data_IF_932980033162
#
_entry.id   IF_932980033162
#
_cell.length_a   1.000
_cell.length_b   1.000
_cell.length_c   1.000
_cell.angle_alpha   90.00
_cell.angle_beta   90.00
_cell.angle_gamma   90.00
#
_symmetry.space_group_name_H-M   'P 1'
#
loop_
_entity.id
_entity.type
_entity.pdbx_description
1 polymer ?
#
# COMPACT_ATOMS: atom_id res chain seq x y z
N UNK A 1 -11.02 -13.06 -35.58
CA UNK A 1 -10.36 -14.02 -34.99
C UNK A 1 -9.52 -15.08 -35.46
N UNK A 2 -8.38 -15.63 -35.07
CA UNK A 2 -7.50 -16.25 -35.63
C UNK A 2 -7.58 -17.68 -35.89
N UNK A 3 -7.41 -18.31 -36.91
CA UNK A 3 -7.56 -20.00 -36.84
C UNK A 3 -7.56 -20.54 -35.97
N UNK A 4 -6.41 -20.33 -35.09
CA UNK A 4 -5.59 -20.81 -34.03
C UNK A 4 -6.51 -20.69 -32.33
N UNK A 5 -7.07 -19.35 -32.58
CA UNK A 5 -8.17 -19.40 -30.94
C UNK A 5 -9.55 -20.03 -31.57
N UNK A 6 -10.05 -19.72 -32.78
CA UNK A 6 -11.10 -20.85 -33.00
C UNK A 6 -11.22 -22.15 -32.53
N UNK A 7 -9.72 -22.57 -32.88
CA UNK A 7 -9.38 -24.21 -32.42
C UNK A 7 -9.42 -24.47 -30.92
N UNK A 8 -8.53 -23.43 -29.96
CA UNK A 8 -8.74 -23.17 -28.43
C UNK A 8 -10.71 -23.38 -27.83
N UNK A 9 -11.30 -22.37 -29.02
CA UNK A 9 -12.85 -21.85 -28.74
C UNK A 9 -13.64 -23.20 -28.52
N UNK A 10 -13.31 -23.93 -29.45
CA UNK A 10 -14.29 -25.70 -30.14
C UNK A 10 -14.27 -26.13 -28.88
N UNK A 11 -12.99 -26.31 -28.07
CA UNK A 11 -12.55 -27.45 -27.22
C UNK A 11 -12.96 -26.35 -26.09
N UNK A 12 -12.76 -25.52 -25.44
CA UNK A 12 -12.37 -24.78 -24.51
C UNK A 12 -14.09 -23.98 -24.16
N UNK A 13 -14.72 -24.34 -25.36
CA UNK A 13 -16.52 -23.96 -24.27
C UNK A 13 -17.17 -25.03 -24.13
N UNK A 14 -17.00 -26.03 -24.43
CA UNK A 14 -17.51 -27.30 -22.96
C UNK A 14 -16.32 -27.65 -21.89
N UNK A 15 -14.47 -27.52 -22.44
CA UNK A 15 -13.98 -27.86 -21.06
C UNK A 15 -13.67 -26.80 -20.08
N UNK A 16 -14.01 -25.51 -20.26
CA UNK A 16 -13.79 -24.33 -19.22
C UNK A 16 -15.09 -23.26 -19.74
N UNK A 17 -16.21 -23.52 -20.19
CA UNK A 17 -17.02 -22.99 -20.15
C UNK A 17 -17.04 -21.38 -19.43
N UNK A 18 -17.15 -21.05 -18.01
CA UNK A 18 -17.30 -20.14 -17.40
C UNK A 18 -15.67 -19.13 -18.02
N UNK A 19 -14.48 -19.89 -18.39
CA UNK A 19 -13.17 -19.02 -18.68
C UNK A 19 -13.80 -18.31 -20.24
N UNK A 20 -14.65 -19.18 -21.09
CA UNK A 20 -15.08 -18.42 -22.55
C UNK A 20 -16.02 -17.75 -22.39
N UNK A 21 -16.99 -18.10 -21.50
CA UNK A 21 -18.00 -16.83 -21.04
C UNK A 21 -17.69 -15.29 -20.88
N UNK A 22 -16.41 -15.42 -19.62
CA UNK A 22 -15.37 -14.26 -19.41
C UNK A 22 -14.98 -13.81 -20.12
N UNK A 23 -14.39 -14.76 -21.16
CA UNK A 23 -13.73 -14.15 -22.38
C UNK A 23 -14.81 -12.88 -23.54
N UNK A 24 -15.56 -14.04 -23.88
CA UNK A 24 -16.89 -13.97 -24.43
C UNK A 24 -17.48 -12.08 -24.59
N UNK A 25 -17.43 -11.95 -23.13
CA UNK A 25 -18.04 -10.61 -22.44
C UNK A 25 -16.93 -9.41 -22.34
N UNK A 26 -15.79 -9.96 -22.79
CA UNK A 26 -14.60 -8.66 -22.44
C UNK A 26 -15.02 -8.10 -23.82
N UNK A 27 -13.92 -7.13 -23.72
CA UNK A 27 -13.41 -5.70 -25.00
C UNK A 27 -13.06 -6.32 -25.53
N UNK A 28 -11.68 -7.59 -25.09
CA UNK A 28 -11.30 -7.84 -26.17
C UNK A 28 -11.44 -9.22 -26.69
N UNK A 29 -12.44 -9.90 -26.92
CA UNK A 29 -13.38 -10.39 -27.38
C UNK A 29 -14.06 -9.87 -29.00
N UNK A 30 -14.83 -8.87 -28.33
CA UNK A 30 -15.21 -7.62 -29.56
C UNK A 30 -14.11 -7.05 -30.44
N UNK A 31 -12.76 -7.33 -29.73
CA UNK A 31 -11.76 -6.65 -30.77
C UNK A 31 -10.79 -7.86 -31.63
N UNK A 32 -11.60 -9.16 -31.18
CA UNK A 32 -10.65 -10.21 -31.60
C UNK A 32 -9.50 -10.64 -31.33
N UNK A 33 -9.47 -10.31 -30.31
CA UNK A 33 -7.77 -10.45 -28.82
C UNK A 33 -8.75 -11.85 -28.48
N UNK A 34 -8.24 -13.46 -28.89
CA UNK A 34 -8.32 -14.07 -28.50
C UNK A 34 -7.93 -15.13 -27.61
N UNK A 35 -7.88 -16.54 -27.33
CA UNK A 35 -6.95 -17.37 -26.29
C UNK A 35 -5.52 -17.25 -27.17
N UNK A 36 -5.44 -17.50 -28.16
CA UNK A 36 -3.78 -17.66 -28.94
C UNK A 36 -3.26 -16.08 -28.64
N UNK A 37 -4.08 -14.91 -29.14
CA UNK A 37 -3.35 -13.81 -29.66
C UNK A 37 -2.83 -13.46 -27.96
N UNK A 38 -3.23 -14.00 -27.10
CA UNK A 38 -2.78 -13.87 -25.84
C UNK A 38 -1.56 -14.81 -25.17
N UNK A 39 -2.33 -16.26 -25.23
CA UNK A 39 -1.29 -17.31 -24.88
C UNK A 39 -0.49 -17.89 -25.86
N UNK A 40 0.03 -17.57 -26.99
CA UNK A 40 0.90 -18.22 -27.58
C UNK A 40 2.44 -17.53 -27.33
N UNK A 41 2.84 -18.75 -27.01
CA UNK A 41 4.90 -18.59 -26.80
C UNK A 41 5.57 -19.46 -28.13
N UNK A 42 6.70 -18.89 -28.43
CA UNK A 42 7.40 -19.29 -28.86
C UNK A 42 8.04 -21.07 -28.18
N UNK A 43 8.10 -21.87 -29.29
CA UNK A 43 8.84 -23.34 -28.96
C UNK A 43 10.28 -22.90 -27.90
N UNK A 44 10.58 -23.49 -26.93
CA UNK A 44 12.26 -23.65 -26.08
C UNK A 44 11.92 -22.36 -25.40
N UNK A 45 10.43 -21.09 -25.27
CA UNK A 45 10.10 -19.85 -24.00
C UNK A 45 10.62 -21.15 -22.90
N UNK A 46 10.69 -20.23 -21.76
CA UNK A 46 10.87 -21.12 -20.16
C UNK A 46 9.36 -21.96 -20.03
N UNK A 47 8.75 -21.16 -20.07
CA UNK A 47 7.47 -21.90 -19.47
C UNK A 47 6.39 -21.91 -20.75
N UNK A 48 6.76 -22.36 -21.73
CA UNK A 48 6.43 -22.78 -23.52
C UNK A 48 5.99 -24.24 -23.48
N UNK A 49 4.60 -25.16 -23.28
CA UNK A 49 4.43 -26.57 -23.29
C UNK A 49 3.21 -26.31 -24.76
N UNK A 50 3.60 -27.55 -25.54
CA UNK A 50 3.21 -27.84 -26.57
C UNK A 50 1.68 -28.32 -26.11
N UNK A 51 0.33 -28.14 -26.58
CA UNK A 51 -1.21 -28.19 -26.32
C UNK A 51 -1.75 -28.14 -27.86
N UNK A 52 -2.55 -29.45 -28.11
CA UNK A 52 -3.35 -29.39 -29.02
C UNK A 52 -2.45 -29.41 -30.23
N UNK A 53 -1.34 -29.49 -30.62
CA UNK A 53 -0.54 -28.92 -31.84
C UNK A 53 -0.10 -27.84 -31.42
N UNK A 54 -0.26 -26.78 -30.35
CA UNK A 54 -0.05 -25.35 -30.71
C UNK A 54 1.22 -25.02 -29.40
N UNK A 55 2.36 -23.96 -29.11
CA UNK A 55 2.67 -24.01 -28.26
C UNK A 55 2.37 -22.31 -27.82
N UNK A 56 2.19 -22.98 -26.28
CA UNK A 56 1.45 -21.84 -25.39
C UNK A 56 2.10 -21.73 -24.06
N UNK A 57 1.97 -20.92 -23.53
CA UNK A 57 2.33 -20.29 -22.59
C UNK A 57 0.83 -20.07 -21.58
N UNK A 58 0.93 -20.55 -19.73
CA UNK A 58 -0.07 -20.49 -18.96
C UNK A 58 -0.05 -18.91 -18.76
N UNK A 59 1.11 -18.41 -18.88
CA UNK A 59 1.18 -17.30 -18.11
C UNK A 59 1.04 -15.79 -19.05
N UNK A 60 0.31 -14.81 -19.12
CA UNK A 60 0.15 -13.77 -19.92
C UNK A 60 0.94 -12.91 -18.99
N UNK A 61 2.31 -12.34 -19.53
CA UNK A 61 3.00 -11.68 -18.70
C UNK A 61 2.70 -10.06 -19.30
N UNK A 62 2.77 -9.18 -18.43
CA UNK A 62 3.24 -7.20 -18.91
C UNK A 62 3.69 -7.72 -20.24
N UNK A 63 5.10 -8.18 -20.96
CA UNK A 63 5.69 -8.25 -22.17
C UNK A 63 4.10 -8.51 -23.32
N UNK A 64 3.54 -9.62 -23.01
CA UNK A 64 2.46 -10.01 -24.02
C UNK A 64 1.51 -8.80 -24.05
N UNK A 65 1.29 -8.02 -22.87
CA UNK A 65 0.47 -6.97 -22.70
C UNK A 65 0.84 -5.47 -23.25
N UNK A 66 2.03 -5.73 -23.26
CA UNK A 66 2.59 -4.71 -24.14
C UNK A 66 2.72 -4.71 -25.46
N UNK A 67 2.72 -5.91 -26.38
CA UNK A 67 2.03 -5.97 -28.03
C UNK A 67 1.28 -4.88 -28.64
N UNK A 68 -0.06 -4.43 -27.56
CA UNK A 68 -0.71 -3.61 -27.78
C UNK A 68 -1.03 -2.55 -26.65
N UNK A 69 -0.58 -2.78 -25.79
CA UNK A 69 -0.52 -1.67 -24.63
C UNK A 69 0.77 -1.35 -23.66
N UNK A 70 1.14 -0.07 -24.67
CA UNK A 70 2.62 -0.26 -24.43
C UNK A 70 2.76 0.82 -23.52
N UNK A 71 1.92 1.75 -23.79
CA UNK A 71 1.85 3.02 -22.84
C UNK A 71 1.61 1.99 -21.20
N UNK A 72 0.49 1.74 -21.16
CA UNK A 72 0.14 1.14 -19.71
C UNK A 72 1.08 0.38 -18.68
N UNK A 73 1.80 -0.26 -19.80
CA UNK A 73 3.25 -1.21 -19.23
C UNK A 73 4.16 -0.67 -18.83
N UNK A 74 4.42 0.72 -19.68
CA UNK A 74 5.95 1.49 -19.13
C UNK A 74 5.69 2.26 -18.16
N UNK A 75 4.06 2.71 -17.90
CA UNK A 75 3.92 3.21 -16.66
C UNK A 75 3.34 2.22 -15.12
N UNK A 76 3.07 1.22 -15.59
CA UNK A 76 3.31 0.32 -14.56
C UNK A 76 4.85 -0.30 -13.98
N UNK A 77 5.39 -0.64 -15.46
CA UNK A 77 7.08 -1.21 -14.91
C UNK A 77 7.66 0.53 -13.92
N UNK A 78 7.40 1.59 -14.43
CA UNK A 78 8.21 2.41 -13.48
C UNK A 78 7.26 2.50 -12.42
N UNK A 79 6.18 1.74 -11.65
CA UNK A 79 5.87 2.06 -10.50
C UNK A 79 6.53 0.81 -9.62
N UNK A 80 5.98 1.54 -8.45
CA UNK A 80 6.62 0.97 -7.15
C UNK A 80 5.62 -0.69 -6.95
N UNK A 81 4.54 -0.60 -7.67
CA UNK A 81 3.50 -2.02 -8.01
C UNK A 81 4.49 -2.80 -8.55
N UNK A 82 4.62 -2.57 -9.66
CA UNK A 82 5.53 -4.04 -10.55
C UNK A 82 7.11 -4.23 -9.67
N UNK A 83 7.22 -3.99 -8.67
CA UNK A 83 8.47 -4.24 -7.79
C UNK A 83 8.07 -4.91 -6.41
N UNK A 84 6.84 -4.81 -6.84
CA UNK A 84 5.98 -5.58 -5.08
C UNK A 84 7.18 -7.04 -4.69
N UNK A 85 7.28 -7.84 -5.38
CA UNK A 85 8.00 -9.03 -4.98
C UNK A 85 9.04 -8.84 -4.33
N UNK A 86 9.52 -7.50 -4.76
CA UNK A 86 11.64 -7.36 -3.95
C UNK A 86 11.00 -7.10 -2.74
N UNK A 87 10.22 -7.17 -2.03
CA UNK A 87 9.68 -7.05 -0.65
C UNK A 87 10.30 -8.86 -0.03
N UNK A 88 10.14 -9.52 -0.87
CA UNK A 88 10.65 -10.60 -0.47
C UNK A 88 12.47 -10.63 0.03
N UNK A 89 12.96 -9.82 -0.72
CA UNK A 89 14.85 -9.21 -0.35
C UNK A 89 14.82 -8.76 1.17
N UNK A 90 13.92 -8.67 2.25
CA UNK A 90 13.47 -7.44 2.71
C UNK A 90 13.32 -8.01 4.09
N UNK A 91 13.75 -7.61 5.53
CA UNK A 91 13.32 -7.40 6.62
C UNK A 91 11.95 -7.71 6.99
N UNK A 92 10.98 -7.12 6.17
CA UNK A 92 9.75 -7.38 6.35
C UNK A 92 9.01 -8.70 6.14
N UNK A 93 9.80 -9.40 5.09
CA UNK A 93 8.91 -10.78 4.90
C UNK A 93 9.91 -11.92 6.30
N UNK A 94 10.55 -11.51 7.34
CA UNK A 94 11.29 -12.21 8.50
C UNK A 94 10.07 -12.71 8.98
N UNK A 95 8.73 -12.20 9.41
CA UNK A 95 7.53 -12.77 10.31
C UNK A 95 7.10 -13.46 9.22
N UNK A 96 7.09 -13.89 8.23
CA UNK A 96 6.23 -14.65 7.63
C UNK A 96 7.13 -15.65 7.14
N UNK A 97 8.46 -15.72 6.70
CA UNK A 97 9.33 -16.74 6.44
C UNK A 97 10.25 -17.49 7.72
N UNK A 98 10.17 -16.64 9.21
CA UNK A 98 10.78 -17.19 10.23
C UNK A 98 10.06 -17.31 11.57
N UNK A 99 9.38 -15.93 11.96
CA UNK A 99 8.79 -16.11 13.08
C UNK A 99 7.46 -16.48 13.40
N UNK A 100 6.22 -16.59 12.16
CA UNK A 100 5.53 -17.22 12.05
C UNK A 100 5.58 -18.95 11.36
N UNK A 101 6.69 -18.71 9.94
CA UNK A 101 6.56 -19.46 8.89
C UNK A 101 7.80 -20.74 9.66
N UNK A 102 7.59 -21.83 8.59
CA UNK A 102 8.90 -22.62 8.75
C UNK A 102 9.08 -23.36 7.30
N UNK A 103 10.29 -23.72 7.46
CA UNK A 103 9.95 -24.73 5.97
C UNK A 103 9.13 -26.13 5.75
N UNK A 104 7.98 -26.08 6.30
CA UNK A 104 7.59 -27.05 5.92
C UNK A 104 6.76 -27.57 4.87
N UNK A 105 6.93 -26.10 3.40
CA UNK A 105 6.01 -26.57 2.63
C UNK A 105 7.25 -27.06 1.75
N UNK A 106 7.09 -28.11 1.15
CA UNK A 106 8.52 -28.72 0.04
C UNK A 106 7.50 -28.92 -1.35
N UNK A 107 7.86 -28.33 -2.20
CA UNK A 107 7.79 -28.60 -3.48
C UNK A 107 9.13 -28.99 -4.28
N UNK A 108 8.44 -29.42 -5.84
CA UNK A 108 9.76 -30.07 -6.62
C UNK A 108 10.62 -28.44 -6.87
N UNK A 109 10.39 -27.18 -7.03
CA UNK A 109 11.19 -26.23 -6.48
C UNK A 109 11.43 -26.05 -5.36
N UNK A 110 11.01 -25.81 -4.44
CA UNK A 110 11.56 -26.05 -3.11
C UNK A 110 11.87 -27.38 -2.29
N UNK A 111 12.79 -27.93 -2.66
CA UNK A 111 12.91 -28.84 -2.07
C UNK A 111 13.25 -28.96 -0.56
N UNK A 112 14.59 -27.96 -0.11
CA UNK A 112 14.50 -27.59 1.11
C UNK A 112 13.34 -27.07 1.71
N UNK A 113 11.94 -27.36 1.52
CA UNK A 113 10.98 -26.77 1.99
C UNK A 113 11.21 -24.70 2.19
N UNK A 114 9.71 -24.37 2.11
CA UNK A 114 9.92 -23.16 2.58
C UNK A 114 8.82 -22.83 2.79
N UNK A 115 8.23 -21.42 3.78
CA UNK A 115 7.00 -21.06 4.12
C UNK A 115 6.07 -20.75 3.59
N UNK A 116 4.90 -21.76 4.41
CA UNK A 116 3.82 -21.46 3.88
C UNK A 116 2.84 -20.43 4.21
N UNK A 117 3.27 -19.29 5.09
CA UNK A 117 2.27 -18.42 5.61
C UNK A 117 2.99 -17.01 4.34
N UNK A 118 4.06 -17.25 4.11
CA UNK A 118 4.53 -17.21 2.95
C UNK A 118 3.77 -16.64 1.80
N UNK A 119 4.01 -17.57 1.22
CA UNK A 119 3.33 -18.45 0.08
C UNK A 119 1.77 -18.22 -0.01
N UNK A 120 0.95 -18.25 1.19
CA UNK A 120 -0.11 -17.89 1.40
C UNK A 120 -0.87 -16.72 1.36
N UNK A 121 -0.41 -15.81 2.51
CA UNK A 121 0.06 -14.48 2.77
C UNK A 121 0.52 -13.28 1.85
N UNK A 122 1.57 -12.82 2.18
CA UNK A 122 2.72 -11.96 1.64
C UNK A 122 2.83 -12.25 -0.40
N UNK A 123 3.09 -13.43 -0.26
CA UNK A 123 3.31 -14.08 -2.11
C UNK A 123 1.55 -13.53 -2.62
N UNK A 124 0.80 -13.28 -2.13
CA UNK A 124 -0.36 -13.19 -3.30
C UNK A 124 -0.67 -12.00 -3.23
N UNK A 125 -0.41 -11.24 -2.12
CA UNK A 125 -0.31 -9.89 -2.60
C UNK A 125 0.64 -9.07 -3.38
N UNK A 126 1.81 -9.13 -2.57
CA UNK A 126 2.87 -8.68 -3.56
C UNK A 126 3.52 -9.40 -4.76
N UNK A 127 3.48 -10.44 -4.92
CA UNK A 127 4.15 -11.58 -5.94
C UNK A 127 5.29 -12.37 -5.59
N UNK A 128 5.33 -13.28 -6.44
CA UNK A 128 7.15 -13.97 -6.00
C UNK A 128 7.46 -14.33 -7.51
N UNK A 129 8.42 -15.09 -7.50
CA UNK A 129 8.87 -15.37 -8.61
C UNK A 129 8.13 -16.54 -9.19
N UNK A 130 8.08 -16.41 -10.33
CA UNK A 130 7.22 -18.08 -10.31
C UNK A 130 8.71 -19.18 -10.93
N UNK A 131 8.25 -20.40 -10.23
CA UNK A 131 9.02 -21.45 -10.95
C UNK A 131 8.19 -22.16 -11.69
N UNK A 132 8.81 -22.36 -12.70
CA UNK A 132 8.76 -22.98 -13.78
C UNK A 132 9.33 -24.96 -13.88
N UNK A 133 8.11 -25.69 -13.98
CA UNK A 133 8.89 -27.09 -13.72
C UNK A 133 9.28 -27.73 -15.02
N UNK A 134 9.75 -28.94 -15.39
CA UNK A 134 9.56 -29.52 -16.76
C UNK A 134 8.17 -29.72 -17.36
N UNK A 135 8.23 -29.48 -18.97
CA UNK A 135 6.86 -28.99 -19.37
C UNK A 135 6.24 -28.23 -19.49
N UNK A 136 6.50 -26.94 -18.82
CA UNK A 136 5.87 -25.69 -18.66
C UNK A 136 5.04 -25.97 -17.47
N UNK A 137 4.98 -26.71 -16.68
CA UNK A 137 4.25 -26.57 -15.68
C UNK A 137 4.58 -25.85 -14.40
N UNK A 138 3.57 -25.46 -13.61
CA UNK A 138 4.13 -23.98 -12.43
C UNK A 138 4.56 -24.83 -11.21
N UNK A 139 5.13 -24.71 -10.66
CA UNK A 139 4.94 -24.94 -8.95
C UNK A 139 4.33 -24.13 -8.09
N UNK A 140 3.82 -25.51 -7.18
CA UNK A 140 2.59 -24.80 -6.63
C UNK A 140 3.05 -23.57 -5.41
N UNK A 141 4.67 -23.37 -5.20
CA UNK A 141 4.35 -22.67 -3.99
C UNK A 141 4.82 -21.24 -4.85
N UNK A 142 4.81 -21.02 -6.13
CA UNK A 142 4.34 -20.01 -6.57
C UNK A 142 3.32 -19.60 -7.45
N UNK A 143 2.50 -20.76 -7.38
CA UNK A 143 1.36 -20.57 -8.16
C UNK A 143 0.52 -21.31 -8.28
N UNK A 144 -1.12 -21.16 -7.89
CA UNK A 144 -1.26 -19.71 -8.79
C UNK A 144 -0.98 -18.10 -8.06
N UNK A 145 -0.44 -17.28 -8.44
CA UNK A 145 -0.21 -15.95 -8.43
C UNK A 145 -0.42 -15.03 -9.00
N UNK A 146 -1.65 -13.60 -8.30
CA UNK A 146 -2.09 -12.44 -8.61
C UNK A 146 -1.39 -11.35 -7.96
N UNK A 147 -0.29 -11.68 -7.38
CA UNK A 147 0.59 -10.75 -6.65
C UNK A 147 1.07 -9.52 -7.74
N UNK A 148 0.97 -8.34 -7.13
CA UNK A 148 0.60 -7.14 -8.06
C UNK A 148 2.34 -7.23 -8.67
N UNK A 149 3.26 -7.41 -7.99
CA UNK A 149 4.73 -7.32 -8.57
C UNK A 149 5.32 -8.56 -9.06
N UNK A 150 4.53 -9.82 -9.29
CA UNK A 150 4.51 -10.99 -10.02
C UNK A 150 6.48 -11.36 -10.56
N UNK A 151 7.29 -11.84 -10.45
CA UNK A 151 8.47 -11.82 -11.19
C UNK A 151 7.58 -13.15 -12.24
N UNK A 152 7.73 -12.85 -13.52
CA UNK A 152 7.41 -13.40 -14.52
C UNK A 152 8.17 -14.56 -15.34
N UNK A 153 8.25 -15.51 -15.82
CA UNK A 153 9.52 -16.61 -16.43
C UNK A 153 10.00 -15.77 -17.18
N UNK A 154 9.14 -14.62 -18.36
CA UNK A 154 10.20 -14.17 -19.16
C UNK A 154 10.89 -13.15 -18.16
N UNK A 155 11.01 -12.53 -17.60
CA UNK A 155 11.88 -11.63 -16.87
C UNK A 155 10.95 -10.63 -15.68
N UNK A 156 9.82 -10.32 -16.79
CA UNK A 156 9.38 -9.42 -16.77
C UNK A 156 8.44 -8.99 -15.20
N UNK A 157 8.12 -7.80 -14.97
CA UNK A 157 7.74 -7.71 -13.47
C UNK A 157 6.65 -7.34 -13.42
N UNK A 158 5.26 -7.55 -12.99
CA UNK A 158 4.07 -7.25 -13.04
C UNK A 158 3.06 -8.60 -12.89
N UNK A 159 1.88 -8.28 -12.47
CA UNK A 159 0.68 -8.37 -12.86
C UNK A 159 -0.47 -7.80 -13.53
N UNK A 160 -0.75 -7.77 -14.39
CA UNK A 160 -1.42 -7.31 -14.97
C UNK A 160 -2.91 -7.42 -14.65
N UNK A 161 -3.26 -8.53 -14.63
CA UNK A 161 -4.92 -9.53 -13.96
C UNK A 161 -4.95 -8.52 -12.26
N UNK A 162 -3.76 -7.94 -11.63
CA UNK A 162 -4.05 -8.21 -10.32
C UNK A 162 -5.21 -6.85 -9.86
N UNK A 163 -5.59 -5.70 -11.24
CA UNK A 163 -6.62 -5.14 -11.33
C UNK A 163 -7.72 -5.00 -11.91
N UNK A 164 -7.77 -5.60 -13.18
CA UNK A 164 -8.84 -6.25 -14.14
C UNK A 164 -8.66 -7.56 -13.96
N UNK A 165 -9.09 -8.48 -13.38
CA UNK A 165 -8.88 -9.98 -13.44
C UNK A 165 -9.17 -9.99 -14.82
N UNK A 166 -8.34 -11.72 -15.07
CA UNK A 166 -8.77 -12.28 -16.18
C UNK A 166 -9.72 -13.19 -15.87
N UNK A 167 -10.88 -13.34 -17.17
CA UNK A 167 -10.50 -13.49 -18.57
C UNK A 167 -11.77 -12.60 -19.12
N UNK A 168 -12.09 -11.53 -18.03
CA UNK A 168 -13.26 -10.10 -18.25
C UNK A 168 -12.30 -9.48 -18.76
N UNK A 169 -11.32 -8.62 -17.88
CA UNK A 169 -10.24 -7.93 -18.47
C UNK A 169 -11.17 -6.60 -18.13
N UNK A 170 -12.23 -6.45 -16.97
CA UNK A 170 -13.13 -5.04 -17.11
C UNK A 170 -12.69 -3.76 -16.58
N UNK A 171 -12.32 -2.54 -17.10
CA UNK A 171 -12.51 -1.29 -16.34
C UNK A 171 -13.54 -1.20 -15.25
N UNK A 172 -14.41 -1.27 -15.43
CA UNK A 172 -15.52 -1.19 -14.24
C UNK A 172 -14.98 -2.01 -12.87
N UNK A 173 -14.63 -3.35 -13.23
CA UNK A 173 -13.47 -3.96 -11.63
C UNK A 173 -12.41 -3.39 -11.33
N UNK A 174 -11.79 -2.83 -12.30
CA UNK A 174 -10.25 -2.15 -11.67
C UNK A 174 -10.95 -0.51 -11.60
N UNK A 175 -11.71 0.20 -11.77
CA UNK A 175 -12.10 1.43 -11.25
C UNK A 175 -13.34 0.98 -9.63
N UNK A 176 -13.53 -0.22 -9.50
CA UNK A 176 -14.29 -0.39 -8.52
C UNK A 176 -13.52 -0.48 -7.25
N UNK A 177 -13.42 0.22 -6.10
CA UNK A 177 -13.25 0.38 -4.73
C UNK A 177 -12.54 -1.34 -4.01
N UNK A 178 -13.57 -2.36 -4.38
CA UNK A 178 -13.42 -3.77 -3.85
C UNK A 178 -12.43 -4.61 -4.09
N UNK A 179 -11.74 -4.10 -5.34
CA UNK A 179 -10.49 -4.60 -6.48
C UNK A 179 -9.48 -4.93 -5.63
N UNK A 180 -8.92 -3.14 -5.14
CA UNK A 180 -7.88 -2.32 -4.29
C UNK A 180 -7.74 -3.45 -3.05
N UNK A 181 -9.11 -3.56 -2.08
CA UNK A 181 -9.17 -4.43 -1.36
C UNK A 181 -9.06 -5.87 -1.25
N UNK A 182 -8.32 -6.35 -2.28
CA UNK A 182 -7.28 -8.01 -2.19
C UNK A 182 -6.44 -7.66 -0.92
N UNK A 183 -5.52 -6.38 -1.51
CA UNK A 183 -4.48 -5.99 -1.02
C UNK A 183 -4.16 -4.64 -0.12
N UNK A 184 -5.25 -3.50 -0.71
CA UNK A 184 -5.01 -2.60 0.87
C UNK A 184 -6.04 -2.38 1.43
N UNK A 185 -5.40 -3.64 2.62
CA UNK A 185 -6.67 -3.54 3.66
C UNK A 185 -5.96 -3.97 5.28
N UNK A 186 -6.45 -4.03 6.25
CA UNK A 186 -5.92 -4.94 7.70
C UNK A 186 -4.97 -4.09 8.26
N UNK A 187 -4.30 -4.64 9.56
CA UNK A 187 -3.93 -3.42 10.52
C UNK A 187 -2.89 -2.61 9.98
N UNK A 188 -2.12 -3.26 8.47
CA UNK A 188 -0.93 -2.17 8.63
C UNK A 188 -1.45 -1.14 7.64
N UNK A 189 -1.90 -1.60 6.76
CA UNK A 189 -2.45 -0.47 5.42
C UNK A 189 -3.88 -0.59 5.24
N UNK A 190 -4.99 0.00 6.38
CA UNK A 190 -6.20 -0.47 6.25
C UNK A 190 -7.08 0.79 5.49
N UNK A 191 -6.56 0.87 3.90
CA UNK A 191 -7.19 1.42 2.95
C UNK A 191 -8.33 2.03 2.62
N UNK A 192 -8.89 0.29 2.43
CA UNK A 192 -10.51 -0.18 2.07
C UNK A 192 -11.28 0.46 3.40
N UNK A 193 -10.65 -0.06 4.50
CA UNK A 193 -11.63 0.10 5.55
C UNK A 193 -11.73 2.11 5.84
N UNK A 194 -10.66 2.67 5.60
CA UNK A 194 -10.84 4.08 5.86
C UNK A 194 -11.82 4.91 4.59
N UNK A 195 -11.77 4.27 3.58
CA UNK A 195 -12.08 4.56 2.05
C UNK A 195 -13.99 4.50 2.53
N UNK A 196 -14.28 3.46 2.86
CA UNK A 196 -15.94 2.91 3.34
C UNK A 196 -15.84 3.42 4.69
N UNK A 197 -15.76 4.19 5.33
CA UNK A 197 -15.62 4.78 6.65
C UNK A 197 -16.14 6.36 6.14
N UNK A 198 -15.09 7.07 5.29
CA UNK A 198 -15.65 7.76 4.47
C UNK A 198 -16.40 8.77 3.73
N UNK A 199 -16.32 9.48 3.91
CA UNK A 199 -17.75 10.54 2.81
C UNK A 199 -17.65 9.93 1.61
N UNK A 200 -16.61 9.75 1.39
CA UNK A 200 -16.40 9.14 -0.62
C UNK A 200 -17.16 8.00 -0.53
N UNK A 201 -16.70 7.18 0.25
CA UNK A 201 -17.02 5.92 0.36
C UNK A 201 -18.26 5.51 0.40
N UNK A 202 -19.27 6.04 1.16
CA UNK A 202 -20.55 6.21 1.73
C UNK A 202 -21.03 6.50 0.29
N UNK A 203 -20.67 7.64 -0.30
CA UNK A 203 -21.25 8.32 -1.36
C UNK A 203 -21.52 7.37 -2.54
N UNK A 204 -20.08 6.65 -2.78
CA UNK A 204 -19.70 5.09 -3.50
C UNK A 204 -20.53 4.31 -3.54
N UNK A 205 -21.15 4.00 -2.39
CA UNK A 205 -22.30 2.83 -2.10
C UNK A 205 -23.34 3.73 -2.56
N UNK A 206 -23.90 4.75 -1.85
CA UNK A 206 -25.12 5.37 -2.40
C UNK A 206 -25.23 5.33 -3.94
N UNK A 207 -24.58 5.74 -4.82
CA UNK A 207 -24.53 6.35 -5.80
C UNK A 207 -23.50 5.11 -7.30
N UNK A 208 -23.04 4.24 -7.28
CA UNK A 208 -21.94 3.50 -7.53
C UNK A 208 -22.76 3.02 -8.97
N UNK A 209 -24.01 2.61 -9.08
CA UNK A 209 -24.65 2.19 -10.47
C UNK A 209 -25.10 3.58 -11.27
N UNK A 210 -24.74 5.21 -11.06
CA UNK A 210 -24.83 6.33 -11.19
C UNK A 210 -23.05 6.87 -11.83
N UNK A 211 -22.01 5.63 -11.58
CA UNK A 211 -21.12 6.51 -12.02
C UNK A 211 -20.32 6.16 -13.18
N UNK A 212 -21.07 5.44 -13.81
CA UNK A 212 -21.07 5.01 -15.44
C UNK A 212 -19.45 4.17 -15.31
N UNK A 213 -19.02 3.40 -14.76
CA UNK A 213 -17.77 2.32 -14.37
C UNK A 213 -17.43 2.05 -15.60
N UNK A 214 -17.99 1.62 -16.11
CA UNK A 214 -18.01 0.74 -17.60
C UNK A 214 -17.25 1.86 -18.80
N UNK A 215 -17.52 2.70 -18.83
CA UNK A 215 -17.36 3.88 -19.64
C UNK A 215 -15.96 3.69 -20.25
N UNK A 216 -15.77 4.24 -22.06
CA UNK A 216 -14.19 4.05 -22.47
C UNK A 216 -13.95 5.57 -22.08
N UNK A 217 -15.14 6.08 -21.65
CA UNK A 217 -13.88 7.70 -21.26
C UNK A 217 -14.60 7.82 -19.72
N UNK A 218 -13.85 8.17 -18.70
CA UNK A 218 -14.18 8.26 -17.34
C UNK A 218 -13.54 9.23 -16.83
N UNK A 219 -14.01 10.22 -16.93
CA UNK A 219 -13.30 11.66 -16.24
C UNK A 219 -14.09 12.27 -14.96
N UNK A 220 -13.73 12.75 -13.81
CA UNK A 220 -14.23 13.25 -12.57
C UNK A 220 -14.88 14.63 -13.09
N UNK A 221 -15.83 14.98 -13.37
CA UNK A 221 -16.16 16.54 -13.19
C UNK A 221 -16.98 16.71 -14.41
N UNK A 222 -16.57 15.54 -15.30
CA UNK A 222 -17.61 15.62 -16.78
C UNK A 222 -18.19 14.22 -17.06
N UNK A 223 -17.76 13.28 -16.97
CA UNK A 223 -18.45 11.63 -16.96
C UNK A 223 -19.52 11.11 -15.80
N UNK A 224 -18.51 11.52 -14.45
CA UNK A 224 -19.51 11.62 -12.99
C UNK A 224 -18.98 12.37 -12.29
N UNK A 225 -19.64 12.55 -11.14
CA UNK A 225 -19.59 13.78 -9.97
C UNK A 225 -19.79 13.62 -9.12
N UNK A 226 -20.59 11.99 -8.75
CA UNK A 226 -20.80 12.04 -7.21
C UNK A 226 -20.38 11.49 -6.30
N UNK A 227 -19.33 10.36 -6.54
CA UNK A 227 -18.23 9.79 -5.53
C UNK A 227 -17.19 9.47 -6.06
N UNK A 228 -15.91 9.96 -5.51
CA UNK A 228 -14.39 8.89 -5.97
C UNK A 228 -14.59 7.64 -5.60
N UNK A 229 -13.78 7.02 -6.08
CA UNK A 229 -13.07 5.93 -6.19
C UNK A 229 -11.46 5.78 -5.99
N UNK A 230 -11.06 4.42 -5.50
CA UNK A 230 -9.72 4.49 -5.31
C UNK A 230 -8.77 4.69 -6.61
N UNK A 231 -9.25 4.61 -7.71
CA UNK A 231 -9.19 4.24 -9.14
C UNK A 231 -9.29 6.03 -9.46
N UNK A 232 -10.19 6.85 -9.12
CA UNK A 232 -10.73 8.07 -9.60
C UNK A 232 -9.25 8.61 -8.71
N UNK A 233 -8.81 8.88 -7.90
CA UNK A 233 -7.49 9.55 -6.95
C UNK A 233 -6.40 9.05 -7.42
N UNK A 234 -5.94 7.72 -7.99
CA UNK A 234 -4.47 7.47 -7.95
C UNK A 234 -4.61 7.03 -8.98
N UNK A 235 -5.28 7.09 -10.37
CA UNK A 235 -5.17 6.42 -11.58
C UNK A 235 -5.83 7.08 -12.79
N UNK A 236 -7.19 7.88 -12.32
CA UNK A 236 -7.95 8.19 -13.91
C UNK A 236 -7.76 9.94 -14.17
N UNK A 237 -7.91 10.09 -15.01
CA UNK A 237 -7.83 11.41 -15.75
C UNK A 237 -8.94 12.33 -15.39
N UNK A 238 -8.63 13.75 -15.18
CA UNK A 238 -9.25 15.06 -14.57
C UNK A 238 -9.15 15.77 -16.21
N UNK A 239 -10.13 16.64 -16.01
CA UNK A 239 -10.08 17.96 -16.84
C UNK A 239 -9.57 18.43 -16.85
N UNK A 240 -9.16 19.36 -18.11
CA UNK A 240 -8.30 20.37 -18.18
C UNK A 240 -9.17 21.56 -17.57
N UNK A 241 -8.67 22.93 -16.90
CA UNK A 241 -9.57 23.80 -16.21
C UNK A 241 -8.88 25.18 -16.66
N UNK A 242 -9.80 25.52 -17.14
CA UNK A 242 -9.73 27.10 -17.51
C UNK A 242 -9.17 28.15 -16.41
N UNK A 243 -8.39 29.54 -16.72
CA UNK A 243 -8.65 30.31 -16.15
C UNK A 243 -9.40 31.29 -15.44
N UNK A 244 -9.77 31.60 -14.20
CA UNK A 244 -10.55 32.31 -14.05
C UNK A 244 -10.32 33.94 -13.33
N UNK A 245 -11.05 34.58 -12.71
CA UNK A 245 -9.97 36.22 -12.09
C UNK A 245 -8.66 35.63 -10.91
N UNK A 246 -9.69 34.68 -10.25
CA UNK A 246 -8.85 34.43 -8.68
C UNK A 246 -7.64 33.18 -9.38
N UNK A 247 -8.04 32.56 -10.04
CA UNK A 247 -7.33 31.11 -10.19
C UNK A 247 -6.93 30.94 -11.95
N UNK A 248 -5.49 30.57 -11.74
CA UNK A 248 -4.65 29.95 -12.94
C UNK A 248 -5.48 28.67 -14.15
N UNK A 249 -5.40 28.98 -14.91
CA UNK A 249 -5.47 27.51 -15.62
C UNK A 249 -5.05 26.31 -14.74
N UNK A 250 -5.37 25.33 -15.23
CA UNK A 250 -5.01 24.26 -14.59
C UNK A 250 -4.75 22.85 -15.82
N UNK A 251 -3.52 22.29 -16.12
CA UNK A 251 -3.48 20.90 -17.17
C UNK A 251 -4.96 20.12 -16.32
N UNK A 252 -5.65 19.33 -17.35
CA UNK A 252 -5.93 18.28 -16.78
C UNK A 252 -5.00 16.86 -16.78
N UNK A 253 -4.91 15.99 -15.70
CA UNK A 253 -3.91 14.76 -16.12
C UNK A 253 -4.84 13.82 -16.80
N UNK A 254 -4.17 12.75 -17.28
CA UNK A 254 -4.17 11.37 -18.67
C UNK A 254 -4.29 10.44 -17.04
N UNK A 255 -5.24 9.34 -17.87
CA UNK A 255 -4.91 8.44 -16.87
C UNK A 255 -3.45 7.79 -16.79
N UNK A 256 -3.33 7.10 -15.42
CA UNK A 256 -1.66 6.64 -15.24
C UNK A 256 -1.70 4.84 -15.06
N UNK A 257 -1.28 4.25 -15.20
CA UNK A 257 -0.70 2.84 -14.21
C UNK A 257 0.20 3.03 -13.43
N UNK A 258 1.01 4.64 -12.81
CA UNK A 258 1.99 4.62 -12.41
C UNK A 258 1.05 5.42 -10.94
N UNK A 259 0.75 4.90 -9.98
CA UNK A 259 -0.19 5.26 -8.68
C UNK A 259 0.82 5.78 -7.58
N UNK A 260 1.91 5.60 -7.93
CA UNK A 260 2.98 6.63 -7.36
C UNK A 260 2.85 7.91 -7.85
N UNK A 261 2.46 8.49 -8.55
CA UNK A 261 2.37 9.64 -9.47
C UNK A 261 1.64 10.91 -8.83
N UNK A 262 0.98 10.90 -7.76
CA UNK A 262 -0.16 11.19 -7.22
C UNK A 262 0.01 11.22 -5.58
N UNK A 263 0.90 10.60 -4.90
CA UNK A 263 1.72 10.32 -3.81
C UNK A 263 2.71 11.50 -3.42
N UNK A 264 2.33 11.91 -2.32
CA UNK A 264 3.37 13.11 -1.55
C UNK A 264 3.97 12.83 0.41
N UNK A 265 3.39 12.23 0.09
CA UNK A 265 3.90 11.21 1.27
C UNK A 265 4.19 9.23 1.09
N UNK A 266 5.00 9.23 1.74
CA UNK A 266 5.09 7.41 1.82
C UNK A 266 5.02 7.13 3.12
N UNK A 267 3.60 6.63 3.29
CA UNK A 267 3.46 6.48 5.08
C UNK A 267 4.21 5.31 5.50
N UNK A 268 4.55 4.34 4.76
CA UNK A 268 4.65 2.90 5.22
C UNK A 268 6.24 3.00 6.11
N UNK A 269 7.02 3.96 5.89
CA UNK A 269 8.18 3.50 6.85
C UNK A 269 7.87 4.11 8.24
N UNK A 270 8.69 3.66 9.14
CA UNK A 270 8.67 4.37 10.27
C UNK A 270 8.49 5.93 10.63
N UNK A 271 9.00 6.76 9.97
CA UNK A 271 8.94 7.86 9.58
C UNK A 271 8.38 8.10 8.34
N UNK A 272 7.25 8.50 7.77
CA UNK A 272 6.94 8.84 6.02
C UNK A 272 7.98 9.87 5.70
N UNK A 273 8.37 9.54 4.37
CA UNK A 273 9.53 10.26 3.71
C UNK A 273 8.03 10.65 2.28
N UNK A 274 9.11 11.36 1.74
CA UNK A 274 9.18 11.96 0.49
C UNK A 274 9.07 10.54 -0.29
N UNK A 275 8.05 10.54 -1.25
CA UNK A 275 7.84 9.38 -2.49
C UNK A 275 9.09 9.61 -3.31
N UNK A 276 10.01 10.60 -3.52
CA UNK A 276 11.30 10.42 -4.58
C UNK A 276 12.15 9.91 -4.04
N UNK A 277 12.18 9.82 -2.62
CA UNK A 277 13.16 8.97 -2.21
C UNK A 277 13.59 7.50 -2.01
N UNK A 278 12.13 7.21 -1.94
CA UNK A 278 11.76 5.89 -2.21
C UNK A 278 12.13 5.34 -3.34
N UNK A 279 11.70 6.02 -4.39
CA UNK A 279 11.68 5.90 -5.97
C UNK A 279 13.37 5.75 -6.62
N UNK A 280 14.00 6.45 -5.56
CA UNK A 280 15.41 6.49 -6.25
C UNK A 280 16.13 5.24 -5.66
N UNK A 281 15.97 4.75 -4.09
CA UNK A 281 16.27 3.86 -3.48
C UNK A 281 15.84 2.66 -4.54
N UNK A 282 14.83 2.75 -5.61
CA UNK A 282 14.22 1.67 -5.94
C UNK A 282 14.83 1.51 -7.55
N UNK A 283 15.11 2.81 -7.75
CA UNK A 283 15.55 2.93 -9.44
C UNK A 283 15.04 3.44 -10.01
N UNK A 284 13.69 3.88 -9.94
CA UNK A 284 12.34 4.23 -10.47
C UNK A 284 12.85 5.58 -11.17
N UNK A 285 11.88 5.70 -12.25
CA UNK A 285 12.05 7.51 -12.84
C UNK A 285 11.59 8.44 -12.15
N UNK A 286 10.11 7.62 -11.08
CA UNK A 286 9.79 8.57 -10.24
C UNK A 286 10.64 9.65 -8.92
N UNK A 287 11.54 9.18 -8.97
CA UNK A 287 13.51 9.79 -8.28
C UNK A 287 13.36 11.28 -8.90
N UNK A 288 12.53 11.37 -10.35
CA UNK A 288 12.93 12.90 -10.89
C UNK A 288 11.57 13.75 -10.36
N UNK A 289 10.70 12.92 -10.08
CA UNK A 289 9.51 13.61 -9.97
C UNK A 289 8.64 14.05 -8.48
N UNK A 290 9.29 15.31 -7.86
CA UNK A 290 9.53 15.75 -6.48
C UNK A 290 8.03 15.68 -5.87
N UNK A 291 7.76 15.62 -4.77
CA UNK A 291 6.43 15.92 -3.81
C UNK A 291 5.61 16.84 -3.43
N UNK A 292 5.96 17.84 -4.31
CA UNK A 292 5.09 19.08 -4.68
C UNK A 292 4.23 18.58 -5.48
N UNK A 293 4.98 18.50 -7.10
CA UNK A 293 4.33 17.99 -8.10
C UNK A 293 2.97 17.61 -8.08
N UNK A 294 3.61 15.78 -7.47
CA UNK A 294 2.91 14.87 -6.98
C UNK A 294 1.69 15.41 -5.87
N UNK A 295 1.74 16.27 -4.99
CA UNK A 295 0.73 17.58 -4.25
C UNK A 295 -0.39 17.75 -5.49
N UNK A 296 0.47 18.44 -6.23
CA UNK A 296 -0.32 19.52 -6.74
C UNK A 296 -1.40 18.34 -7.86
N UNK A 297 -0.58 17.64 -8.34
CA UNK A 297 -1.59 16.43 -9.32
C UNK A 297 -2.67 15.73 -8.50
N UNK A 298 -2.53 15.29 -7.11
CA UNK A 298 -3.49 15.17 -6.12
C UNK A 298 -4.84 16.11 -5.86
N UNK A 299 -3.93 17.19 -5.45
CA UNK A 299 -5.39 18.61 -5.38
C UNK A 299 -5.89 18.94 -6.73
N UNK A 300 -5.59 18.83 -8.01
CA UNK A 300 -6.26 18.95 -9.30
C UNK A 300 -7.02 17.59 -9.13
N UNK A 301 -6.95 16.79 -8.69
CA UNK A 301 -8.01 15.57 -8.26
C UNK A 301 -9.03 16.24 -7.60
N UNK A 302 -8.97 16.58 -6.70
CA UNK A 302 -9.91 17.43 -5.62
C UNK A 302 -10.36 18.41 -5.90
N UNK A 303 -10.13 19.57 -6.51
CA UNK A 303 -10.92 20.38 -7.20
C UNK A 303 -11.50 20.16 -7.92
N UNK A 304 -12.64 18.86 -8.86
CA UNK A 304 -12.91 18.87 -9.60
C UNK A 304 -14.81 18.54 -8.72
N UNK A 305 -14.08 18.72 -7.20
CA UNK A 305 -15.55 18.72 -6.54
C UNK A 305 -15.36 19.48 -5.41
N UNK A 306 -14.27 19.46 -5.30
CA UNK A 306 -14.24 20.85 -4.18
C UNK A 306 -13.42 22.16 -4.22
N UNK A 307 -13.89 23.34 -3.66
CA UNK A 307 -13.37 24.42 -3.15
C UNK A 307 -11.46 24.21 -2.90
N UNK A 308 -11.05 25.44 -3.67
CA UNK A 308 -9.37 25.37 -3.36
C UNK A 308 -9.29 25.56 -1.98
N UNK A 309 -9.67 26.30 -1.38
CA UNK A 309 -9.68 27.02 0.11
C UNK A 309 -9.55 25.11 0.85
N UNK A 310 -10.76 24.34 0.87
CA UNK A 310 -11.14 23.51 1.42
C UNK A 310 -9.92 22.29 0.89
N UNK A 311 -9.67 22.24 -0.21
CA UNK A 311 -8.35 21.09 -0.55
C UNK A 311 -7.41 21.32 0.32
N UNK A 312 -7.26 23.17 0.32
CA UNK A 312 -5.63 23.33 0.82
C UNK A 312 -5.87 23.04 2.44
N UNK A 313 -6.86 23.46 2.95
CA UNK A 313 -6.68 23.28 4.60
C UNK A 313 -6.77 21.86 4.78
N UNK A 314 -7.54 20.96 3.92
CA UNK A 314 -7.31 19.42 4.43
C UNK A 314 -5.50 19.31 4.56
N UNK A 315 -5.11 19.43 3.04
CA UNK A 315 -3.46 19.12 3.52
C UNK A 315 -2.86 19.63 4.42
N UNK A 316 -3.27 21.12 5.08
CA UNK A 316 -2.37 21.46 6.57
C UNK A 316 -3.10 20.85 7.63
N UNK A 317 -4.00 20.16 7.21
CA UNK A 317 -5.00 19.05 8.77
C UNK A 317 -3.74 17.76 8.61
N UNK A 318 -3.74 17.26 7.09
CA UNK A 318 -3.30 16.05 7.34
C UNK A 318 -1.11 16.02 7.21
N UNK A 319 -0.45 17.48 7.01
CA UNK A 319 0.89 17.11 7.31
C UNK A 319 1.25 17.78 8.23
N UNK A 320 0.15 18.22 9.45
CA UNK A 320 0.06 18.62 10.61
C UNK A 320 -0.25 17.31 11.35
N UNK A 321 -0.83 16.00 11.02
CA UNK A 321 -0.98 14.98 11.78
C UNK A 321 0.39 13.98 11.37
N UNK A 322 1.18 13.90 9.95
CA UNK A 322 2.44 14.01 9.96
C UNK A 322 3.38 14.02 10.85
N UNK A 323 3.72 15.62 11.14
CA UNK A 323 4.55 16.06 11.71
C UNK A 323 4.36 15.66 13.02
N UNK A 324 2.92 15.57 13.74
CA UNK A 324 2.37 15.16 14.96
C UNK A 324 2.77 13.97 15.44
N UNK A 325 2.88 12.83 14.69
CA UNK A 325 3.33 11.58 14.70
C UNK A 325 4.71 11.33 14.27
N UNK A 326 5.24 11.96 13.58
CA UNK A 326 6.85 12.27 13.48
C UNK A 326 7.25 12.42 14.92
N UNK A 327 7.59 13.86 15.33
CA UNK A 327 7.71 14.64 16.32
C UNK A 327 7.43 13.65 17.79
N UNK A 328 6.34 13.76 17.95
CA UNK A 328 5.76 12.95 19.38
C UNK A 328 6.46 11.21 19.22
N UNK A 329 6.17 10.77 18.12
CA UNK A 329 6.32 9.36 18.43
C UNK A 329 7.07 8.72 17.51
N UNK A 330 7.33 8.79 16.69
CA UNK A 330 8.31 7.99 15.67
C UNK A 330 10.08 8.11 15.36
N UNK A 331 9.91 9.24 15.56
CA UNK A 331 11.56 10.21 16.13
C UNK A 331 11.72 10.02 17.61
N UNK A 332 11.45 10.05 18.66
CA UNK A 332 11.71 9.53 19.65
C UNK A 332 11.71 7.90 20.04
N UNK A 333 11.01 7.42 19.35
CA UNK A 333 10.52 6.01 19.76
C UNK A 333 11.83 5.12 19.01
N UNK A 334 11.65 5.66 17.85
CA UNK A 334 12.78 4.86 16.53
C UNK A 334 14.50 5.13 17.80
N UNK A 335 14.76 6.78 18.34
CA UNK A 335 16.06 6.36 18.84
C UNK A 335 16.30 5.92 19.66
N UNK A 336 15.24 5.28 20.80
CA UNK A 336 14.74 4.40 21.83
C UNK A 336 14.96 3.45 21.85
N UNK A 337 14.42 2.72 20.99
CA UNK A 337 14.33 1.36 20.42
C UNK A 337 16.13 1.35 19.96
N UNK A 338 16.40 2.06 19.36
CA UNK A 338 17.88 1.83 18.85
C UNK A 338 18.47 2.03 20.32
N UNK A 339 18.93 2.93 21.21
CA UNK A 339 19.43 2.74 22.15
C UNK A 339 19.19 1.67 23.18
N UNK A 340 17.55 0.85 23.24
CA UNK A 340 17.45 -0.61 23.92
C UNK A 340 18.71 -2.08 23.02
N UNK A 341 19.11 -1.52 21.88
CA UNK A 341 18.90 -2.88 21.23
C UNK A 341 20.22 -3.93 21.95
N UNK A 342 21.66 -2.77 22.77
CA UNK A 342 22.46 -3.47 23.43
C UNK A 342 22.18 -4.18 24.66
N UNK A 343 21.44 -3.94 25.02
CA UNK A 343 20.14 -4.60 26.54
C UNK A 343 19.41 -5.87 26.17
N UNK A 344 19.20 -5.69 24.73
CA UNK A 344 18.47 -6.57 24.23
C UNK A 344 19.10 -8.42 23.43
N UNK A 345 18.48 -9.67 23.77
CA UNK A 345 18.53 -10.14 22.72
C UNK A 345 18.91 -10.06 21.03
N UNK A 346 20.22 -10.43 20.43
CA UNK A 346 20.43 -9.78 19.02
C UNK A 346 19.81 -10.32 18.19
N UNK A 347 18.58 -11.03 18.07
CA UNK A 347 17.83 -11.68 17.44
C UNK A 347 16.40 -10.49 17.44
N UNK A 348 16.18 -10.45 16.03
CA UNK A 348 14.55 -9.26 15.76
C UNK A 348 13.48 -9.77 16.21
N UNK A 349 12.17 -9.92 16.75
CA UNK A 349 10.93 -10.39 17.47
C UNK A 349 11.06 -11.58 18.88
N UNK A 350 12.62 -11.38 19.06
CA UNK A 350 12.64 -11.91 20.05
C UNK A 350 12.31 -11.49 21.73
N UNK A 351 12.22 -10.07 21.58
CA UNK A 351 12.25 -9.12 23.05
C UNK A 351 10.42 -8.79 22.80
N UNK A 352 10.19 -8.44 24.39
CA UNK A 352 8.88 -7.95 24.03
C UNK A 352 8.71 -6.49 23.66
N UNK A 353 9.88 -5.85 23.52
CA UNK A 353 10.20 -4.26 22.90
C UNK A 353 10.18 -4.74 21.27
N UNK A 354 10.83 -5.47 20.55
CA UNK A 354 10.24 -5.46 19.40
C UNK A 354 9.08 -5.74 18.28
N UNK A 355 8.28 -6.00 19.32
CA UNK A 355 6.62 -6.28 19.10
C UNK A 355 5.98 -4.54 19.58
N UNK A 356 6.28 -4.42 20.85
CA UNK A 356 5.74 -2.95 21.02
C UNK A 356 6.31 -2.12 19.90
N UNK A 357 7.44 -2.23 19.78
CA UNK A 357 7.92 -0.67 18.59
C UNK A 357 7.07 -1.02 17.13
N UNK A 358 7.19 -2.39 16.78
CA UNK A 358 6.56 -3.15 15.56
C UNK A 358 5.60 -2.30 15.86
N UNK A 359 4.43 -2.67 16.51
CA UNK A 359 3.04 -2.38 16.69
C UNK A 359 2.73 -0.27 16.45
N UNK A 360 3.20 0.08 17.32
CA UNK A 360 3.34 1.56 17.14
C UNK A 360 3.69 2.18 15.56
N UNK A 361 4.76 1.46 14.97
CA UNK A 361 5.17 2.09 13.89
C UNK A 361 4.34 1.32 12.31
N UNK A 362 4.26 -0.08 12.83
CA UNK A 362 3.98 -0.87 11.65
C UNK A 362 2.39 -0.68 11.11
N UNK A 363 1.37 -0.92 12.53
CA UNK A 363 0.11 -0.83 12.73
C UNK A 363 -0.48 0.43 12.89
N UNK A 364 -0.26 0.69 13.96
CA UNK A 364 -0.79 1.98 14.58
C UNK A 364 -0.84 3.53 13.78
N UNK A 365 0.62 3.51 13.81
CA UNK A 365 1.57 4.60 12.87
C UNK A 365 0.42 4.64 11.73
N UNK A 366 0.89 3.49 10.72
CA UNK A 366 0.14 4.08 9.55
C UNK A 366 -0.95 3.86 9.33
N UNK A 367 -1.84 3.25 10.24
CA UNK A 367 -3.30 3.27 10.21
C UNK A 367 -3.59 4.73 10.52
N UNK A 368 -3.24 5.52 11.87
CA UNK A 368 -3.02 7.02 11.67
C UNK A 368 -2.93 7.89 10.92
N UNK A 369 -2.04 7.99 10.05
CA UNK A 369 -1.57 8.52 8.70
C UNK A 369 -2.13 8.24 7.62
N UNK A 370 -2.85 6.78 7.45
CA UNK A 370 -3.58 6.62 5.99
C UNK A 370 -4.85 6.95 6.43
N UNK A 371 -5.16 6.79 7.81
CA UNK A 371 -6.79 7.74 7.78
C UNK A 371 -6.72 9.03 7.99
N UNK A 372 -5.92 10.22 7.85
CA UNK A 372 -5.87 10.97 7.80
C UNK A 372 -5.50 11.81 6.47
N UNK A 373 -4.93 10.74 6.11
CA UNK A 373 -4.94 11.10 4.07
C UNK A 373 -6.31 10.93 3.29
N UNK A 374 -6.93 9.90 3.71
CA UNK A 374 -7.95 9.76 3.21
C UNK A 374 -9.40 9.66 3.79
N UNK A 375 -9.28 10.78 5.10
CA UNK A 375 -10.58 11.20 5.74
C UNK A 375 -11.74 10.06 6.44
N UNK A 376 -10.33 9.29 7.23
CA UNK A 376 -10.90 8.22 8.32
C UNK A 376 -10.64 8.58 9.60
N UNK A 377 -11.56 9.19 10.28
CA UNK A 377 -11.78 9.94 11.77
C UNK A 377 -11.44 8.70 13.11
N UNK A 378 -11.60 7.74 12.27
CA UNK A 378 -11.84 6.04 13.54
C UNK A 378 -10.63 5.97 13.02
N UNK A 379 -10.34 5.30 11.70
CA UNK A 379 -8.81 5.24 11.76
C UNK A 379 -7.33 5.91 12.24
N UNK A 380 -7.89 7.24 11.99
CA UNK A 380 -6.91 8.63 12.45
C UNK A 380 -6.79 8.50 14.15
N UNK A 381 -8.11 8.56 14.71
CA UNK A 381 -7.75 8.55 15.94
C UNK A 381 -7.64 6.97 16.93
N UNK A 382 -9.20 6.32 17.17
CA UNK A 382 -8.73 5.56 18.00
C UNK A 382 -8.57 4.24 17.49
N UNK A 383 -8.46 3.52 16.03
CA UNK A 383 -7.64 3.21 15.66
C UNK A 383 -5.73 3.75 15.77
N UNK A 384 -5.48 4.20 15.11
CA UNK A 384 -4.60 5.09 14.97
C UNK A 384 -3.61 6.23 16.29
N UNK A 385 -3.89 7.24 16.74
CA UNK A 385 -2.95 7.90 17.66
C UNK A 385 -3.54 7.38 19.13
N UNK A 386 -4.40 6.78 18.99
CA UNK A 386 -4.89 6.48 20.61
C UNK A 386 -4.19 5.51 20.56
N UNK A 387 -3.93 4.12 19.91
CA UNK A 387 -3.02 3.29 19.81
C UNK A 387 -2.03 3.43 20.13
N UNK A 388 -1.54 4.57 19.35
CA UNK A 388 0.13 4.85 19.65
C UNK A 388 0.29 5.78 20.50
N UNK A 389 -0.18 6.37 21.04
CA UNK A 389 -0.25 6.67 22.91
C UNK A 389 -0.26 5.54 23.69
N UNK A 390 -1.37 4.82 23.34
CA UNK A 390 -1.44 4.07 24.51
C UNK A 390 -0.19 2.79 24.77
N UNK A 391 0.04 2.52 23.77
CA UNK A 391 0.88 1.30 23.62
C UNK A 391 2.90 2.38 23.70
N UNK A 392 2.65 3.55 23.17
CA UNK A 392 4.02 4.43 23.71
C UNK A 392 4.40 4.57 25.19
N UNK A 393 3.16 4.91 25.86
CA UNK A 393 3.06 5.03 27.49
C UNK A 393 2.92 4.07 28.06
N UNK A 394 2.77 3.28 28.14
CA UNK A 394 1.71 2.03 28.80
C UNK A 394 2.72 0.68 28.51
N UNK A 395 3.30 0.76 27.38
CA UNK A 395 3.93 -0.13 27.27
C UNK A 395 5.54 0.03 26.59
N UNK A 396 5.55 0.49 25.95
CA UNK A 396 7.05 0.99 25.56
C UNK A 396 8.00 1.85 26.75
N UNK A 397 7.21 3.11 27.09
CA UNK A 397 8.16 3.25 27.93
C UNK A 397 8.61 2.52 29.78
N UNK A 398 7.52 1.67 30.25
CA UNK A 398 7.64 0.75 30.86
C UNK A 398 8.79 0.01 30.66
N UNK A 399 8.69 -0.44 29.44
CA UNK A 399 9.74 -2.00 28.88
C UNK A 399 11.00 -1.21 28.75
N UNK A 400 11.46 -0.19 28.71
CA UNK A 400 12.43 0.82 28.39
C UNK A 400 13.42 0.85 29.94
N UNK A 401 12.06 0.95 30.72
CA UNK A 401 12.88 1.47 32.13
C UNK A 401 12.80 -0.10 32.75
N UNK A 402 12.51 -1.15 32.34
CA UNK A 402 12.61 -2.61 32.81
C UNK A 402 13.96 -2.88 32.14
N UNK A 403 14.26 -2.97 30.82
CA UNK A 403 16.06 -3.27 30.26
C UNK A 403 17.09 -2.00 31.11
N UNK A 404 16.48 -0.77 31.56
CA UNK A 404 17.45 0.25 32.17
C UNK A 404 18.03 -0.39 33.36
N UNK A 405 16.96 -0.99 34.43
CA UNK A 405 17.26 -1.74 35.81
C UNK A 405 17.88 -3.09 35.17
N UNK A 406 17.52 -3.32 34.44
CA UNK A 406 18.20 -5.10 34.44
C UNK A 406 19.95 -4.64 33.62
N UNK A 407 19.88 -3.89 32.32
CA UNK A 407 21.45 -3.43 32.59
C UNK A 407 22.72 -2.51 33.65
N UNK A 408 21.79 -2.29 34.20
CA UNK A 408 22.62 -1.50 35.61
C UNK A 408 22.85 -2.77 36.35
N UNK A 409 22.13 -3.78 36.78
CA UNK A 409 22.54 -5.02 37.84
C UNK A 409 22.83 -5.92 37.12
N UNK A 410 23.28 -5.74 35.64
CA UNK A 410 24.23 -7.40 34.86
C UNK A 410 25.18 -7.27 35.15
N UNK A 411 25.86 -6.72 35.94
CA UNK A 411 27.56 -7.03 36.21
C UNK A 411 28.27 -6.65 35.18
N UNK A 412 27.52 -6.48 33.90
CA UNK A 412 28.51 -6.08 32.35
C UNK A 412 28.60 -4.44 32.48
N UNK A 413 29.89 -4.38 32.16
CA UNK A 413 30.04 -2.52 32.15
C UNK A 413 29.75 -2.13 30.69
N UNK A 414 29.29 -2.57 29.39
CA UNK A 414 28.73 -2.27 28.27
C UNK A 414 27.52 -2.50 28.60
N UNK A 415 26.78 -3.39 28.76
CA UNK A 415 25.27 -2.99 29.43
C UNK A 415 25.08 -2.09 30.47
N UNK A 416 25.72 -1.70 31.53
CA UNK A 416 25.42 -0.82 32.54
C UNK A 416 25.67 0.73 32.16
N UNK A 417 26.41 0.56 30.84
CA UNK A 417 26.94 1.96 30.41
C UNK A 417 25.78 2.15 28.88
N UNK A 418 25.29 1.10 28.50
CA UNK A 418 24.00 0.81 27.23
C UNK A 418 22.60 1.43 28.39
N UNK A 419 22.70 1.20 29.66
CA UNK A 419 21.22 1.61 30.33
C UNK A 419 21.37 2.66 30.93
N UNK A 420 22.71 3.57 31.40
CA UNK A 420 22.41 4.28 31.62
C UNK A 420 22.75 6.00 30.37
N UNK A 421 23.21 5.33 28.94
CA UNK A 421 22.73 6.24 28.04
C UNK A 421 20.93 6.39 27.68
N UNK A 422 20.45 4.54 27.74
CA UNK A 422 19.34 4.91 27.84
C UNK A 422 18.17 5.18 28.70
N UNK A 423 18.20 5.26 29.69
CA UNK A 423 17.61 6.27 31.01
C UNK A 423 17.58 7.24 30.86
N UNK A 424 19.02 8.47 30.27
CA UNK A 424 18.92 9.40 29.64
C UNK A 424 17.95 9.89 28.71
N UNK A 425 18.33 9.26 27.77
CA UNK A 425 17.48 9.41 26.72
C UNK A 425 15.79 9.12 27.13
N UNK A 426 15.54 8.19 27.71
CA UNK A 426 13.76 8.28 28.48
C UNK A 426 13.36 9.46 29.30
N UNK A 427 14.54 10.14 30.04
CA UNK A 427 14.03 11.55 30.46
C UNK A 427 14.38 12.92 29.57
N UNK A 428 15.00 12.75 28.84
CA UNK A 428 14.61 13.81 27.82
C UNK A 428 13.77 13.57 27.05
N UNK A 429 13.17 12.60 26.45
CA UNK A 429 11.93 12.46 25.72
C UNK A 429 10.64 12.70 26.82
N UNK A 430 10.34 12.12 27.76
CA UNK A 430 9.61 12.86 28.71
C UNK A 430 9.38 13.86 29.17
N UNK A 431 10.69 14.74 29.36
CA UNK A 431 10.76 16.15 29.94
C UNK A 431 10.57 17.26 28.27
N UNK A 432 10.60 16.52 27.40
CA UNK A 432 10.00 17.50 26.41
C UNK A 432 8.85 17.83 26.37
N UNK A 433 8.56 19.12 25.61
CA UNK A 433 6.75 19.66 25.65
C UNK A 433 6.29 18.67 25.03
N UNK A 434 5.91 17.96 24.61
CA UNK A 434 5.53 16.98 23.64
C UNK A 434 4.94 15.59 24.51
N UNK A 435 5.87 15.44 25.94
CA UNK A 435 6.00 14.56 26.51
C UNK A 435 5.56 14.91 28.27
N UNK A 436 5.87 15.87 28.58
CA UNK A 436 5.99 16.45 29.59
C UNK A 436 4.67 16.25 30.93
N UNK A 437 3.66 15.85 29.67
CA UNK A 437 2.06 15.85 30.60
C UNK A 437 1.84 14.17 31.79
N UNK A 438 3.03 13.35 30.61
CA UNK A 438 3.19 11.73 31.18
C UNK A 438 3.66 11.85 32.84
N UNK A 439 4.79 13.36 32.89
CA UNK A 439 5.13 13.57 34.61
C UNK A 439 4.52 14.33 35.03
N UNK A 440 2.99 14.74 35.02
CA UNK A 440 2.46 15.76 35.36
C UNK A 440 3.04 16.71 35.34
N UNK A 441 3.86 17.09 34.18
CA UNK A 441 4.32 18.63 33.94
C UNK A 441 4.22 19.40 32.67
N UNK A 442 2.65 19.14 32.26
CA UNK A 442 2.07 19.92 31.86
C UNK A 442 2.75 21.85 31.82
N UNK A 443 2.80 22.30 30.67
CA UNK A 443 3.63 23.89 30.39
C UNK A 443 1.88 24.56 31.37
N UNK A 444 2.36 25.25 32.41
CA UNK A 444 1.37 26.18 33.01
C UNK A 444 0.20 26.68 32.60
N UNK A 445 0.92 27.45 31.17
CA UNK A 445 -0.11 28.29 29.80
C UNK A 445 -0.96 27.35 28.83
N UNK A 446 -0.12 26.01 28.65
CA UNK A 446 -0.60 25.27 28.22
C UNK A 446 -1.95 24.79 28.74
N UNK A 447 -1.75 24.32 29.87
CA UNK A 447 -2.87 23.94 31.21
C UNK A 447 -4.25 24.95 31.38
N UNK A 448 -3.73 26.54 31.63
CA UNK A 448 -4.73 27.30 31.65
C UNK A 448 -5.28 27.70 30.36
N UNK A 449 -4.85 27.46 29.69
CA UNK A 449 -5.54 27.62 27.83
C UNK A 449 -6.56 26.73 27.79
N UNK A 450 -6.14 25.41 27.72
CA UNK A 450 -7.06 24.02 28.01
C UNK A 450 -8.52 24.48 28.29
N UNK A 451 -8.24 24.57 29.95
CA UNK A 451 -8.84 25.15 31.07
C UNK A 451 -9.94 26.04 30.72
N UNK A 452 -9.30 26.90 29.95
CA UNK A 452 -9.73 28.23 29.15
C UNK A 452 -11.22 28.03 28.49
N UNK A 453 -9.99 27.58 27.14
CA UNK A 453 -11.15 26.71 26.00
C UNK A 453 -12.34 25.64 26.74
N UNK A 454 -11.97 24.94 27.76
CA UNK A 454 -13.06 23.92 28.19
C UNK A 454 -14.35 24.94 28.55
N UNK A 455 -13.87 25.92 29.73
CA UNK A 455 -14.84 26.56 30.41
C UNK A 455 -15.61 27.38 29.54
N UNK A 456 -15.12 28.35 28.06
CA UNK A 456 -15.54 28.37 27.14
C UNK A 456 -16.89 27.92 26.27
N UNK A 457 -16.54 26.99 25.95
CA UNK A 457 -17.39 25.70 25.58
C UNK A 457 -18.32 25.09 26.73
N UNK A 458 -18.08 24.71 27.88
CA UNK A 458 -19.37 24.89 28.92
C UNK A 458 -20.21 25.93 28.49
N UNK A 459 -19.37 27.14 28.81
CA UNK A 459 -20.59 28.25 29.27
C UNK A 459 -21.37 28.79 28.23
N UNK A 460 -20.67 28.56 26.73
CA UNK A 460 -21.50 28.64 25.38
C UNK A 460 -22.70 27.71 24.86
N UNK A 461 -22.86 26.24 25.77
CA UNK A 461 -23.99 25.44 25.58
C UNK A 461 -24.57 25.21 26.99
N UNK A 462 -24.11 25.63 28.67
CA UNK A 462 -25.02 26.04 29.30
C UNK A 462 -26.20 26.41 29.33
N UNK A 463 -27.47 25.69 29.49
CA UNK A 463 -28.45 25.86 29.39
C UNK A 463 -29.30 26.68 30.34
#
# INVERSE_FOLDING_TARGET
MSAETKACVECHKSENTPIYQQWGNSKHYRANVGCYECHAAAEGETDAFNHEGYWIATIVSPKDCARCHVQETQEFAHSHHSKGARILGSLDNTLAEVVEGSRGLVTPAFQGGVSAAAVSGCWQCHGSEVKVLPGGKLDPATWPNTGIGRINPDGSEGSCSACHSRHSFSAYQARHPDNCGKCHMGPDHPQMEIYYESKHGIAFRAFKDKLNMDSAKWVVGEDYHLAPTCATCHMSATPAKTATKDRAASPGLPVTHDVGMRISWNNRPAISIRPEVSDKKMGLPGANVNWETRRNAMKNVCINCHEQQWVDNFYVQYDGLVDLYHKKFAEPGLELYGLAKPLMRPVEFSNPLDWVWYEIWHHEGRRARHGASMMGPDYTHWHGTYEVAKHFYSEMIPELEHLVAQGKSSGDAQKAAAAQALEKKIGEVLTSPNHAWYLNRMDPAEKAERERRQKEFQDRYAK
#
